data_IF_968894341806
#
_entry.id   IF_968894341806
#
_cell.length_a   1.000
_cell.length_b   1.000
_cell.length_c   1.000
_cell.angle_alpha   90.00
_cell.angle_beta   90.00
_cell.angle_gamma   90.00
#
_symmetry.space_group_name_H-M   'P 1'
#
loop_
_entity.id
_entity.type
_entity.pdbx_description
1 polymer ?
#
# COMPACT_ATOMS: atom_id res chain seq x y z
N UNK A 1 -5.99 -0.50 16.97
CA UNK A 1 -5.67 0.87 18.45
C UNK A 1 -4.25 1.22 18.36
N UNK A 2 -3.55 1.87 17.43
CA UNK A 2 -1.93 2.31 17.81
C UNK A 2 -1.86 2.13 19.61
N UNK A 3 -0.95 1.72 19.58
CA UNK A 3 -0.35 1.66 20.97
C UNK A 3 1.46 2.56 21.14
N UNK A 4 0.94 3.21 20.46
CA UNK A 4 2.20 4.37 20.46
C UNK A 4 2.38 4.98 21.78
N UNK A 5 3.78 4.91 22.53
CA UNK A 5 4.40 6.21 23.36
C UNK A 5 4.94 7.10 22.89
N UNK A 6 4.57 8.09 23.17
CA UNK A 6 5.59 8.92 22.83
C UNK A 6 6.30 9.82 24.49
N UNK A 7 7.25 10.06 24.35
CA UNK A 7 8.23 11.05 25.60
C UNK A 7 7.34 11.81 26.05
N UNK A 8 7.15 12.77 26.96
CA UNK A 8 6.92 13.72 27.45
C UNK A 8 7.71 15.12 28.07
N UNK A 9 8.02 16.15 26.60
CA UNK A 9 8.44 16.85 27.40
C UNK A 9 8.25 17.33 28.42
N UNK A 10 9.26 18.74 28.91
CA UNK A 10 9.02 19.43 30.04
C UNK A 10 7.55 20.34 29.50
N UNK A 11 7.92 20.71 27.69
CA UNK A 11 6.74 21.78 27.77
C UNK A 11 5.35 21.34 27.54
N UNK A 12 4.96 20.32 27.38
CA UNK A 12 3.90 19.26 27.45
C UNK A 12 3.24 18.79 28.40
N UNK A 13 4.15 18.84 29.64
CA UNK A 13 3.53 18.62 31.07
C UNK A 13 3.50 19.97 31.27
N UNK A 14 4.16 21.24 31.32
CA UNK A 14 3.74 22.52 31.69
C UNK A 14 1.96 22.44 30.89
N UNK A 15 1.88 21.97 29.97
CA UNK A 15 0.69 22.52 28.96
C UNK A 15 -0.57 21.88 29.43
N UNK A 16 0.17 20.34 30.06
CA UNK A 16 -1.11 19.59 30.17
C UNK A 16 -1.50 19.69 31.54
N UNK A 17 -1.02 20.49 32.86
CA UNK A 17 -1.01 20.32 34.14
C UNK A 17 -2.15 21.48 34.39
N UNK A 18 -2.23 22.60 33.46
CA UNK A 18 -3.92 23.49 33.89
C UNK A 18 -5.02 22.68 33.65
N UNK A 19 -4.91 21.58 32.53
CA UNK A 19 -5.97 20.74 32.67
C UNK A 19 -6.53 19.64 33.69
N UNK A 20 -5.87 19.82 34.36
CA UNK A 20 -6.19 18.64 35.74
C UNK A 20 -7.27 19.53 36.20
N UNK A 21 -8.50 18.85 36.43
CA UNK A 21 -9.40 19.37 37.50
C UNK A 21 -11.03 19.98 36.67
N UNK A 22 -10.15 20.15 34.95
CA UNK A 22 -11.36 20.45 33.97
C UNK A 22 -11.91 19.16 33.10
N UNK A 23 -10.90 18.16 32.94
CA UNK A 23 -11.04 16.96 32.16
C UNK A 23 -11.78 16.78 32.24
N UNK A 24 -12.49 15.34 31.63
CA UNK A 24 -13.85 14.54 32.34
C UNK A 24 -13.03 13.22 33.19
N UNK A 25 -13.62 12.72 34.22
CA UNK A 25 -12.66 12.37 35.20
C UNK A 25 -12.01 10.98 34.75
N UNK A 26 -12.35 10.26 33.89
CA UNK A 26 -11.87 9.01 33.05
C UNK A 26 -10.66 9.56 32.69
N UNK A 27 -10.60 10.47 31.58
CA UNK A 27 -9.12 11.23 31.11
C UNK A 27 -8.27 11.53 31.93
N UNK A 28 -8.62 12.45 33.20
CA UNK A 28 -7.87 13.13 33.96
C UNK A 28 -7.53 12.36 34.48
N UNK A 29 -7.70 10.52 35.24
CA UNK A 29 -6.82 10.06 35.98
C UNK A 29 -5.64 8.94 34.65
N UNK A 30 -6.42 9.16 33.48
CA UNK A 30 -5.04 8.68 32.41
C UNK A 30 -3.89 9.79 32.70
N UNK A 31 -3.97 10.68 32.51
CA UNK A 31 -3.21 12.01 32.04
C UNK A 31 -2.54 12.50 33.31
N UNK A 32 -3.08 11.92 34.74
CA UNK A 32 -2.83 12.26 35.67
C UNK A 32 -1.50 11.20 36.25
N UNK A 33 -1.92 9.76 36.09
CA UNK A 33 -1.44 8.41 35.71
C UNK A 33 0.03 8.75 34.55
N UNK A 34 -0.38 9.43 33.43
CA UNK A 34 0.98 9.46 32.88
C UNK A 34 2.08 10.40 33.11
N UNK A 35 1.46 11.47 33.22
CA UNK A 35 2.19 12.76 33.93
C UNK A 35 3.66 12.56 35.30
N UNK A 36 3.04 11.17 35.77
CA UNK A 36 3.92 10.57 36.91
C UNK A 36 5.00 9.78 36.10
N UNK A 37 4.94 9.79 35.07
CA UNK A 37 5.76 9.10 33.81
C UNK A 37 6.51 9.76 33.29
N UNK A 38 7.96 9.37 32.45
CA UNK A 38 8.51 9.69 31.53
C UNK A 38 7.50 9.66 29.91
N UNK A 39 6.55 8.33 29.90
CA UNK A 39 6.20 8.49 28.32
C UNK A 39 4.70 8.30 29.00
N UNK A 40 4.06 9.04 27.85
CA UNK A 40 2.20 9.15 27.43
C UNK A 40 2.06 8.18 26.43
N UNK A 41 0.72 7.70 26.42
CA UNK A 41 0.16 7.01 24.91
C UNK A 41 -0.43 8.15 24.26
N UNK A 42 0.25 7.88 22.85
CA UNK A 42 -0.66 8.65 21.86
C UNK A 42 -2.27 9.08 21.67
N UNK A 43 -2.97 7.95 22.22
CA UNK A 43 -4.36 7.78 22.04
C UNK A 43 -4.63 9.18 23.37
N UNK A 44 -4.24 9.31 24.17
CA UNK A 44 -4.24 10.06 25.73
C UNK A 44 -4.40 10.85 24.90
N UNK A 45 -3.58 11.51 24.75
CA UNK A 45 -3.13 12.90 23.66
C UNK A 45 -4.28 13.37 22.58
N UNK A 46 -4.71 12.08 21.78
CA UNK A 46 -5.36 12.48 20.60
C UNK A 46 -7.09 12.50 21.52
N UNK A 47 -7.45 11.86 22.35
CA UNK A 47 -8.36 12.24 23.13
C UNK A 47 -9.17 13.37 24.27
N UNK A 48 -7.80 13.79 24.71
CA UNK A 48 -7.48 15.58 25.03
C UNK A 48 -7.63 16.26 23.56
N UNK A 49 -7.06 16.07 22.81
CA UNK A 49 -7.39 17.24 21.35
C UNK A 49 -8.83 16.82 20.94
N UNK A 50 -9.20 15.52 20.90
CA UNK A 50 -10.87 15.51 20.62
C UNK A 50 -11.51 15.85 21.40
N UNK A 51 -11.53 16.13 23.17
CA UNK A 51 -11.85 16.53 23.64
C UNK A 51 -12.05 18.04 23.64
N UNK A 52 -11.14 18.83 23.38
CA UNK A 52 -11.06 20.14 23.52
C UNK A 52 -11.88 20.73 22.40
N UNK A 53 -12.19 20.17 21.63
CA UNK A 53 -12.92 20.40 20.02
C UNK A 53 -14.35 20.30 20.63
N UNK A 54 -14.89 19.63 21.79
CA UNK A 54 -16.45 19.22 21.76
C UNK A 54 -16.95 21.06 22.53
N UNK A 55 -17.69 21.30 22.16
CA UNK A 55 -18.36 22.31 22.89
C UNK A 55 -18.74 22.46 24.59
N UNK A 56 -18.80 21.20 25.76
CA UNK A 56 -18.14 21.18 26.58
C UNK A 56 -17.20 21.43 26.74
N UNK A 57 -16.28 20.68 25.95
CA UNK A 57 -14.42 21.37 26.11
C UNK A 57 -14.59 22.62 26.60
N UNK A 58 -14.88 23.56 24.87
CA UNK A 58 -14.68 24.57 25.14
C UNK A 58 -14.81 25.65 25.88
N UNK A 59 -16.25 25.12 26.61
CA UNK A 59 -16.95 26.31 27.28
C UNK A 59 -15.59 25.89 28.66
N UNK A 60 -15.43 25.01 29.13
CA UNK A 60 -14.67 24.53 30.83
C UNK A 60 -13.11 25.28 30.33
N UNK A 61 -12.38 25.07 29.55
CA UNK A 61 -11.63 25.57 28.81
C UNK A 61 -11.39 27.43 29.13
N UNK A 62 -12.40 28.05 28.20
CA UNK A 62 -12.91 29.42 28.65
C UNK A 62 -12.71 30.02 29.54
N UNK A 63 -13.76 28.90 30.62
CA UNK A 63 -13.96 29.40 32.24
C UNK A 63 -12.73 29.39 32.96
N UNK A 64 -11.63 29.02 32.59
CA UNK A 64 -10.51 29.10 33.25
C UNK A 64 -9.04 29.59 32.43
N UNK A 65 -9.38 30.80 31.81
CA UNK A 65 -9.01 31.65 30.44
C UNK A 65 -7.94 30.72 29.85
N UNK A 66 -8.40 29.50 29.65
CA UNK A 66 -6.79 28.95 28.54
C UNK A 66 -7.73 28.42 27.23
N UNK A 67 -6.68 29.40 25.99
CA UNK A 67 -7.20 29.08 25.00
C UNK A 67 -7.33 27.30 24.59
N UNK A 68 -8.65 27.20 24.01
CA UNK A 68 -9.29 25.97 23.19
C UNK A 68 -7.69 25.34 21.78
N UNK A 69 -7.23 26.65 21.44
CA UNK A 69 -6.34 26.54 20.11
C UNK A 69 -4.78 25.52 20.57
N UNK A 70 -4.29 26.05 21.66
CA UNK A 70 -3.30 25.09 22.55
C UNK A 70 -3.32 23.78 22.26
N UNK A 71 -4.74 22.97 22.54
CA UNK A 71 -4.97 21.98 22.72
C UNK A 71 -5.93 21.40 21.64
N UNK A 72 -6.08 21.89 20.60
CA UNK A 72 -6.31 21.46 19.57
C UNK A 72 -5.55 20.19 18.28
N UNK A 73 -4.06 20.75 18.64
CA UNK A 73 -2.98 20.36 18.39
C UNK A 73 -1.58 19.62 19.40
N UNK A 74 -2.55 19.26 20.58
CA UNK A 74 -1.09 18.96 21.47
C UNK A 74 -1.03 17.46 21.28
N UNK A 75 -1.71 16.60 20.65
CA UNK A 75 -0.71 15.52 19.98
C UNK A 75 0.38 15.30 18.92
N UNK A 76 0.95 17.17 18.42
CA UNK A 76 1.71 17.24 17.18
C UNK A 76 2.78 17.64 18.34
N UNK A 77 2.38 18.68 19.26
CA UNK A 77 3.50 19.21 20.64
C UNK A 77 4.19 17.70 21.25
N UNK A 78 3.99 16.57 21.45
CA UNK A 78 4.75 15.46 21.49
C UNK A 78 5.71 15.02 20.84
N UNK A 79 6.04 15.61 19.46
CA UNK A 79 7.04 15.90 18.93
C UNK A 79 7.35 14.62 18.05
N UNK A 80 8.23 14.46 17.53
CA UNK A 80 8.44 12.66 16.43
C UNK A 80 9.20 11.86 17.36
N UNK A 81 9.86 12.27 18.73
CA UNK A 81 10.29 11.64 19.59
C UNK A 81 9.72 10.38 20.06
N UNK A 82 9.68 9.15 19.59
CA UNK A 82 9.21 8.27 19.83
C UNK A 82 9.42 7.66 21.41
N UNK A 83 9.30 7.37 22.22
CA UNK A 83 9.51 7.45 23.71
C UNK A 83 11.16 6.35 23.24
N UNK A 84 12.04 6.34 24.46
CA UNK A 84 13.18 5.03 24.48
C UNK A 84 12.45 3.65 24.24
N UNK A 85 11.18 3.37 25.33
CA UNK A 85 10.80 2.29 25.43
C UNK A 85 10.18 1.64 23.58
N UNK A 86 9.83 2.93 22.58
CA UNK A 86 9.25 2.53 21.31
C UNK A 86 9.96 1.87 20.19
N UNK A 87 9.87 0.75 20.08
CA UNK A 87 10.96 0.11 18.32
C UNK A 87 10.08 1.03 17.22
N UNK A 88 10.63 2.01 16.40
CA UNK A 88 9.66 2.10 15.59
C UNK A 88 9.49 1.03 14.99
N UNK A 89 8.25 0.83 13.88
CA UNK A 89 8.20 -0.56 12.84
C UNK A 89 9.61 -0.42 11.93
N UNK A 90 9.46 -1.42 11.71
CA UNK A 90 10.74 -1.64 10.55
C UNK A 90 10.06 -0.62 8.93
N UNK A 91 11.67 0.26 8.64
CA UNK A 91 11.06 0.60 7.75
C UNK A 91 10.20 -0.33 6.58
N UNK A 92 9.66 0.56 5.83
CA UNK A 92 8.81 -0.55 5.08
C UNK A 92 10.31 -0.36 3.77
N UNK A 93 10.02 -1.74 3.10
CA UNK A 93 11.01 -1.85 2.10
C UNK A 93 10.64 -0.66 0.91
N UNK A 94 11.46 -0.25 0.34
CA UNK A 94 11.19 0.82 -0.80
C UNK A 94 10.55 0.10 -1.39
N UNK A 95 9.75 0.21 -2.68
CA UNK A 95 9.35 -0.37 -3.75
C UNK A 95 10.36 -0.35 -4.39
N UNK A 96 10.49 -1.58 -5.32
CA UNK A 96 11.55 -1.82 -6.24
C UNK A 96 11.37 -1.33 -7.35
N UNK A 97 12.63 -0.47 -8.21
CA UNK A 97 12.48 0.08 -9.21
C UNK A 97 11.62 -0.47 -10.40
N UNK A 98 11.53 -1.54 -10.80
CA UNK A 98 10.31 -2.37 -11.58
C UNK A 98 8.72 -1.99 -10.84
N UNK A 99 8.29 -1.95 -9.70
CA UNK A 99 7.39 -1.82 -9.68
C UNK A 99 6.95 -0.08 -9.87
N UNK A 100 7.79 0.38 -9.49
CA UNK A 100 7.35 2.23 -9.39
C UNK A 100 7.46 2.26 -11.07
N UNK A 101 7.99 1.69 -12.09
CA UNK A 101 8.51 1.77 -13.31
C UNK A 101 6.45 1.54 -13.83
N UNK A 102 6.26 0.53 -13.37
CA UNK A 102 4.85 -0.56 -13.28
C UNK A 102 3.42 0.25 -13.12
N UNK A 103 3.51 1.43 -11.73
CA UNK A 103 2.82 2.10 -12.00
C UNK A 103 3.07 3.33 -12.65
N UNK A 104 3.82 3.69 -12.84
CA UNK A 104 3.70 4.99 -13.65
C UNK A 104 2.98 4.66 -15.03
N UNK A 105 3.49 3.29 -15.75
CA UNK A 105 2.63 2.70 -16.88
C UNK A 105 1.38 2.65 -16.80
N UNK A 106 1.04 3.05 -15.36
CA UNK A 106 -0.46 2.26 -14.94
C UNK A 106 -1.11 3.46 -15.24
N UNK A 107 -0.16 4.73 -14.59
CA UNK A 107 -1.39 6.11 -14.83
C UNK A 107 -0.92 6.61 -16.31
N UNK A 108 0.12 6.47 -16.95
CA UNK A 108 -0.37 7.34 -18.52
C UNK A 108 -0.93 6.18 -19.02
N UNK A 109 -1.53 5.55 -18.89
CA UNK A 109 -2.78 4.66 -19.89
C UNK A 109 -3.69 5.02 -19.15
N UNK A 110 -3.84 5.13 -17.73
CA UNK A 110 -5.08 5.49 -16.97
C UNK A 110 -5.49 6.60 -17.52
N UNK A 111 -4.72 8.06 -17.67
CA UNK A 111 -4.38 9.56 -18.10
C UNK A 111 -5.42 9.01 -19.93
N UNK A 112 -4.52 8.34 -20.45
CA UNK A 112 -4.58 8.41 -22.04
C UNK A 112 -6.17 7.61 -21.99
N UNK A 113 -6.68 6.91 -21.09
CA UNK A 113 -8.34 6.45 -21.46
C UNK A 113 -8.96 7.73 -21.02
N UNK A 114 -8.61 8.29 -20.22
CA UNK A 114 -9.77 9.48 -19.79
C UNK A 114 -9.25 10.65 -20.77
N UNK A 115 -8.48 10.75 -21.23
CA UNK A 115 -8.06 12.18 -22.79
C UNK A 115 -8.98 11.22 -23.94
N UNK A 116 -9.23 9.80 -24.03
CA UNK A 116 -9.71 9.26 -25.20
C UNK A 116 -11.28 9.13 -24.93
N UNK A 117 -11.49 9.09 -23.60
CA UNK A 117 -13.56 9.13 -23.16
C UNK A 117 -13.75 10.15 -23.37
N UNK A 118 -13.29 11.66 -22.90
CA UNK A 118 -13.33 12.67 -23.51
C UNK A 118 -13.34 13.28 -24.54
N UNK A 119 -12.61 13.15 -25.84
CA UNK A 119 -12.59 13.00 -26.93
C UNK A 119 -13.73 12.30 -27.29
N UNK A 120 -14.17 10.94 -27.39
CA UNK A 120 -15.35 10.17 -27.67
C UNK A 120 -16.67 11.34 -27.78
N UNK A 121 -16.74 11.67 -26.63
CA UNK A 121 -17.88 12.63 -25.87
C UNK A 121 -18.07 13.90 -26.24
N UNK A 122 -16.97 14.24 -26.82
CA UNK A 122 -16.94 15.94 -27.33
C UNK A 122 -17.22 15.79 -28.58
N UNK A 123 -16.83 14.57 -29.55
CA UNK A 123 -16.72 14.34 -30.84
C UNK A 123 -18.17 13.88 -31.26
N UNK A 124 -18.97 13.18 -30.43
CA UNK A 124 -20.66 12.55 -30.28
C UNK A 124 -21.00 14.09 -30.19
N UNK A 125 -20.79 14.92 -29.12
CA UNK A 125 -21.78 16.09 -29.06
C UNK A 125 -21.61 17.03 -30.32
N UNK A 126 -20.38 17.54 -30.92
CA UNK A 126 -19.92 17.79 -32.20
C UNK A 126 -20.74 17.32 -33.35
N UNK A 127 -20.41 16.22 -33.44
CA UNK A 127 -20.90 15.49 -34.66
C UNK A 127 -22.76 15.79 -34.75
N UNK A 128 -23.43 15.42 -33.62
CA UNK A 128 -24.89 15.63 -33.25
C UNK A 128 -24.97 16.74 -33.82
N UNK A 129 -24.73 17.98 -33.06
CA UNK A 129 -24.66 19.48 -33.34
C UNK A 129 -25.02 19.81 -34.93
N UNK A 130 -23.68 19.57 -35.37
CA UNK A 130 -23.58 19.36 -36.93
C UNK A 130 -24.40 18.76 -37.74
N UNK A 131 -25.05 17.36 -37.45
CA UNK A 131 -26.07 16.68 -38.34
C UNK A 131 -27.23 17.57 -37.78
N UNK A 132 -27.48 17.81 -36.94
CA UNK A 132 -28.55 18.72 -36.60
C UNK A 132 -28.77 20.15 -36.74
N UNK A 133 -27.71 20.92 -37.81
CA UNK A 133 -27.43 21.41 -38.74
C UNK A 133 -28.44 21.32 -40.32
N UNK A 134 -28.36 20.30 -40.50
CA UNK A 134 -28.92 20.15 -42.27
C UNK A 134 -30.72 19.66 -42.02
N UNK A 135 -30.91 19.43 -40.97
CA UNK A 135 -32.60 19.22 -40.64
C UNK A 135 -33.45 20.06 -40.17
N UNK A 136 -32.69 21.44 -40.29
CA UNK A 136 -33.40 22.80 -40.11
C UNK A 136 -34.11 22.59 -38.40
N UNK A 137 -33.43 22.25 -37.21
CA UNK A 137 -34.01 21.95 -36.28
C UNK A 137 -34.03 23.81 -35.60
N UNK A 138 -34.57 24.17 -34.15
CA UNK A 138 -34.46 25.62 -33.69
C UNK A 138 -32.88 24.75 -32.69
N UNK A 139 -32.26 26.40 -33.01
CA UNK A 139 -30.75 26.08 -32.00
C UNK A 139 -30.94 25.56 -30.42
N UNK A 140 -32.02 25.56 -29.94
CA UNK A 140 -32.73 25.06 -28.51
C UNK A 140 -32.40 23.88 -28.72
N UNK A 141 -33.38 23.11 -29.89
CA UNK A 141 -33.61 21.81 -29.67
C UNK A 141 -32.24 20.89 -30.09
N UNK A 142 -31.01 21.79 -30.70
CA UNK A 142 -29.76 21.50 -31.49
C UNK A 142 -28.84 20.83 -30.18
N UNK A 143 -28.91 22.25 -29.77
CA UNK A 143 -28.00 22.31 -28.21
C UNK A 143 -28.44 21.35 -27.24
N UNK A 144 -30.10 20.73 -26.96
CA UNK A 144 -30.53 19.19 -26.40
C UNK A 144 -30.30 17.98 -26.45
N UNK A 145 -30.28 17.94 -28.06
CA UNK A 145 -29.61 16.66 -28.74
C UNK A 145 -27.91 16.52 -28.23
N UNK A 146 -27.44 17.65 -28.86
CA UNK A 146 -25.89 16.94 -28.66
C UNK A 146 -25.49 16.69 -26.98
N UNK A 147 -26.56 17.90 -26.17
CA UNK A 147 -26.21 17.11 -24.75
C UNK A 147 -26.52 15.90 -24.68
N UNK A 148 -27.23 15.52 -24.75
CA UNK A 148 -28.22 14.10 -24.43
C UNK A 148 -27.01 12.91 -25.06
N UNK A 149 -26.64 13.40 -26.45
CA UNK A 149 -25.59 12.43 -27.23
C UNK A 149 -24.59 12.29 -26.30
N UNK A 150 -24.30 13.61 -26.24
CA UNK A 150 -22.62 13.31 -25.32
C UNK A 150 -22.96 12.44 -23.98
N UNK A 151 -24.08 12.45 -23.36
CA UNK A 151 -24.57 12.31 -22.28
C UNK A 151 -24.51 10.15 -22.33
N UNK A 152 -25.17 9.88 -23.38
CA UNK A 152 -25.37 8.68 -23.41
C UNK A 152 -23.75 8.02 -24.08
N UNK A 153 -23.10 8.52 -24.55
CA UNK A 153 -21.52 8.53 -24.73
C UNK A 153 -21.24 8.03 -23.14
N UNK A 154 -21.25 9.16 -23.05
CA UNK A 154 -20.37 9.22 -21.37
C UNK A 154 -20.91 8.09 -20.60
N UNK A 155 -22.22 7.64 -20.18
CA UNK A 155 -22.93 6.46 -19.91
C UNK A 155 -21.95 5.46 -20.19
N UNK A 156 -22.01 5.03 -21.57
CA UNK A 156 -21.07 3.90 -22.17
C UNK A 156 -20.18 3.63 -21.87
N UNK A 157 -19.18 4.69 -22.47
CA UNK A 157 -17.66 4.62 -21.93
C UNK A 157 -17.51 4.49 -20.16
N UNK A 158 -18.22 5.60 -19.37
CA UNK A 158 -18.40 4.68 -17.95
C UNK A 158 -18.70 3.49 -17.21
N UNK A 159 -19.69 2.87 -18.23
CA UNK A 159 -19.48 1.46 -18.26
C UNK A 159 -19.17 0.64 -18.16
N UNK A 160 -18.03 0.61 -19.47
CA UNK A 160 -16.99 -0.23 -20.11
C UNK A 160 -15.99 0.36 -19.47
N UNK A 161 -15.34 1.38 -18.43
CA UNK A 161 -14.62 1.68 -17.76
C UNK A 161 -14.49 1.04 -16.15
N UNK A 162 -16.00 0.54 -16.19
CA UNK A 162 -16.39 0.48 -14.62
C UNK A 162 -16.37 -1.56 -14.89
N UNK A 163 -16.38 -1.94 -16.15
CA UNK A 163 -16.13 -3.43 -16.48
C UNK A 163 -14.13 -3.46 -16.16
N UNK A 164 -14.02 -2.53 -16.79
CA UNK A 164 -12.38 -2.71 -17.17
C UNK A 164 -11.93 -2.72 -15.71
N UNK A 165 -12.34 -1.65 -15.14
CA UNK A 165 -11.95 -1.28 -13.89
C UNK A 165 -11.78 -2.74 -12.78
N UNK A 166 -13.14 -2.96 -12.74
CA UNK A 166 -13.31 -4.23 -11.68
C UNK A 166 -12.65 -5.82 -12.32
N UNK A 167 -12.66 -5.96 -13.70
CA UNK A 167 -11.45 -7.22 -14.14
C UNK A 167 -10.10 -6.76 -13.71
N UNK A 168 -9.56 -5.39 -13.89
CA UNK A 168 -8.54 -5.19 -13.51
C UNK A 168 -8.07 -5.44 -11.69
N UNK A 169 -8.88 -5.62 -10.79
CA UNK A 169 -8.76 -5.44 -9.64
C UNK A 169 -9.09 -7.46 -9.30
N UNK A 170 -9.93 -7.99 -9.83
CA UNK A 170 -9.88 -9.37 -9.74
C UNK A 170 -8.48 -9.56 -10.74
N UNK A 171 -8.07 -9.57 -11.41
CA UNK A 171 -6.58 -9.77 -11.89
C UNK A 171 -5.33 -9.38 -11.17
N UNK A 172 -5.93 -8.43 -10.45
CA UNK A 172 -4.75 -8.20 -9.32
C UNK A 172 -4.69 -8.88 -8.06
N UNK A 173 -6.26 -9.48 -7.75
CA UNK A 173 -6.04 -10.28 -6.32
C UNK A 173 -5.47 -11.35 -6.72
N UNK A 174 -5.86 -12.13 -7.85
CA UNK A 174 -5.21 -13.44 -8.37
C UNK A 174 -3.46 -13.33 -8.38
N UNK A 175 -3.05 -12.66 -8.72
CA UNK A 175 -1.68 -12.44 -8.98
C UNK A 175 -0.91 -12.03 -7.51
N UNK A 176 -1.13 -11.62 -6.45
CA UNK A 176 -1.39 -11.02 -4.88
C UNK A 176 -1.27 -12.65 -4.54
N UNK A 177 -2.11 -13.47 -4.96
CA UNK A 177 -2.83 -14.65 -4.14
C UNK A 177 -1.87 -15.90 -5.03
N UNK A 178 -1.00 -15.60 -6.17
CA UNK A 178 0.14 -16.71 -6.73
C UNK A 178 0.92 -16.20 -6.38
N UNK A 179 1.48 -14.78 -6.27
CA UNK A 179 3.04 -14.48 -5.34
C UNK A 179 3.05 -15.12 -4.10
N UNK A 180 2.21 -14.82 -3.02
CA UNK A 180 2.09 -15.52 -1.90
C UNK A 180 2.13 -16.88 -1.86
N UNK A 181 1.20 -17.79 -2.37
CA UNK A 181 1.34 -19.33 -3.01
C UNK A 181 3.33 -19.34 -3.39
N UNK A 182 3.44 -18.06 -4.39
CA UNK A 182 5.25 -18.70 -4.31
C UNK A 182 6.35 -18.09 -3.41
N UNK A 183 6.23 -17.26 -3.11
CA UNK A 183 6.36 -17.16 -1.62
C UNK A 183 6.54 -18.01 -0.68
N UNK A 184 5.06 -18.98 -0.06
CA UNK A 184 5.19 -19.65 0.48
C UNK A 184 5.88 -21.05 -0.57
N UNK A 185 5.92 -21.90 -0.88
CA UNK A 185 6.71 -22.53 -1.90
C UNK A 185 7.88 -22.50 -2.19
N UNK A 186 8.60 -21.48 -2.10
CA UNK A 186 10.26 -20.97 -2.03
C UNK A 186 10.50 -21.36 -0.49
N UNK A 187 9.39 -21.01 0.52
CA UNK A 187 9.69 -20.62 1.68
C UNK A 187 10.02 -21.64 2.60
N UNK A 188 9.26 -22.68 2.00
CA UNK A 188 9.20 -24.41 2.65
C UNK A 188 10.54 -25.24 1.51
N UNK A 189 10.52 -25.10 0.39
CA UNK A 189 12.02 -24.98 0.16
C UNK A 189 13.53 -25.09 0.75
N UNK A 190 13.30 -23.36 1.15
CA UNK A 190 14.41 -23.35 1.86
C UNK A 190 14.51 -23.91 3.07
N UNK A 191 13.50 -23.95 4.29
CA UNK A 191 13.54 -24.30 5.27
C UNK A 191 13.79 -26.18 5.23
N UNK A 192 13.04 -26.63 4.41
CA UNK A 192 13.90 -28.16 3.75
C UNK A 192 14.99 -28.00 3.82
N UNK A 193 15.63 -27.59 2.77
CA UNK A 193 17.23 -27.13 3.09
C UNK A 193 17.73 -26.85 4.04
N UNK A 194 17.45 -26.12 5.08
CA UNK A 194 18.28 -25.67 6.59
C UNK A 194 18.08 -27.18 7.13
N UNK A 195 16.91 -27.82 7.55
CA UNK A 195 16.98 -29.10 8.24
C UNK A 195 17.72 -30.10 7.58
N UNK A 196 17.95 -30.18 6.10
CA UNK A 196 19.18 -31.59 5.44
C UNK A 196 20.38 -31.32 6.37
N UNK A 197 20.70 -29.64 6.23
CA UNK A 197 22.02 -28.90 6.23
C UNK A 197 22.49 -29.09 7.74
N UNK A 198 21.32 -28.94 8.59
CA UNK A 198 21.62 -29.05 10.18
C UNK A 198 21.52 -31.02 10.79
N UNK A 199 20.73 -31.44 10.10
CA UNK A 199 21.27 -33.03 9.95
C UNK A 199 22.06 -33.40 9.35
N UNK A 200 23.06 -33.03 8.41
CA UNK A 200 24.60 -33.46 7.41
C UNK A 200 25.37 -33.04 9.02
N UNK A 201 25.25 -31.79 9.54
CA UNK A 201 26.05 -31.32 10.76
C UNK A 201 25.52 -32.09 12.09
N UNK A 202 25.02 -32.57 12.07
CA UNK A 202 24.70 -33.54 13.11
C UNK A 202 25.43 -35.05 13.39
N UNK A 203 25.38 -35.86 12.04
CA UNK A 203 25.96 -36.92 11.49
C UNK A 203 27.33 -36.78 11.41
N UNK A 204 28.22 -35.39 11.04
CA UNK A 204 29.42 -35.18 10.67
C UNK A 204 29.63 -35.50 12.40
N UNK A 205 29.32 -34.76 13.50
CA UNK A 205 30.00 -34.82 14.80
C UNK A 205 29.74 -36.29 15.57
N UNK A 206 28.83 -37.19 15.13
CA UNK A 206 28.43 -38.11 15.42
C UNK A 206 29.63 -39.29 15.07
N UNK A 207 30.44 -38.80 13.97
CA UNK A 207 31.43 -39.97 13.14
C UNK A 207 32.56 -39.63 13.96
N UNK A 208 33.37 -38.26 14.07
CA UNK A 208 34.24 -38.04 14.95
C UNK A 208 34.71 -38.59 16.08
N UNK A 209 33.46 -39.49 17.06
CA UNK A 209 33.69 -40.04 18.15
C UNK A 209 33.88 -41.22 17.70
N UNK A 210 34.18 -42.01 16.73
CA UNK A 210 33.91 -43.16 16.67
C UNK A 210 35.34 -43.87 15.80
N UNK A 211 35.90 -42.94 15.50
CA UNK A 211 37.24 -43.17 14.51
C UNK A 211 38.79 -42.98 14.96
N UNK A 212 38.98 -42.63 16.19
CA UNK A 212 40.20 -42.75 17.00
C UNK A 212 40.85 -43.80 16.82
N UNK A 213 40.79 -45.10 16.25
CA UNK A 213 41.26 -46.46 16.02
C UNK A 213 41.51 -47.44 14.72
N UNK A 214 41.10 -46.43 13.86
CA UNK A 214 41.49 -47.22 12.24
C UNK A 214 41.77 -46.49 11.59
N UNK A 215 43.44 -46.08 11.40
CA UNK A 215 43.98 -45.68 10.23
C UNK A 215 44.73 -47.37 9.68
N UNK A 216 44.31 -47.64 8.72
CA UNK A 216 44.93 -48.31 7.22
C UNK A 216 43.86 -48.47 6.56
N UNK A 217 44.18 -47.80 5.02
CA UNK A 217 43.79 -48.74 3.97
C UNK A 217 42.57 -48.11 3.48
N UNK A 218 42.40 -48.22 2.21
CA UNK A 218 43.12 -47.86 0.64
C UNK A 218 42.56 -46.96 -0.44
N UNK A 219 42.83 -46.53 -1.19
CA UNK A 219 42.04 -46.42 -2.76
C UNK A 219 41.19 -45.09 -3.14
N UNK A 220 41.46 -43.92 -3.80
CA UNK A 220 40.94 -43.64 -4.89
C UNK A 220 39.20 -43.75 -5.01
N UNK A 221 38.69 -43.07 -5.56
CA UNK A 221 37.53 -43.01 -7.07
C UNK A 221 37.24 -41.63 -7.17
N UNK A 222 37.41 -41.32 -7.69
CA UNK A 222 36.47 -40.28 -8.89
C UNK A 222 35.74 -39.36 -8.16
N UNK A 223 36.10 -37.98 -8.46
CA UNK A 223 35.26 -36.35 -8.57
C UNK A 223 34.04 -36.86 -9.71
N UNK A 224 32.85 -36.06 -9.56
CA UNK A 224 31.73 -35.87 -10.21
C UNK A 224 31.66 -35.11 -10.68
N UNK A 225 32.29 -34.68 -12.03
CA UNK A 225 32.07 -33.84 -13.30
C UNK A 225 30.54 -33.16 -12.65
N UNK A 226 30.66 -31.77 -12.89
CA UNK A 226 29.42 -30.97 -13.24
C UNK A 226 29.22 -31.10 -14.89
N UNK A 227 27.18 -31.70 -14.62
CA UNK A 227 26.54 -31.39 -15.71
C UNK A 227 25.41 -31.46 -15.21
N UNK A 228 24.65 -30.30 -15.44
CA UNK A 228 23.32 -29.88 -15.53
C UNK A 228 22.78 -28.27 -16.35
N UNK A 229 23.66 -28.17 -17.54
CA UNK A 229 22.71 -27.50 -18.34
C UNK A 229 21.25 -27.39 -19.00
N UNK A 230 20.78 -27.01 -17.77
CA UNK A 230 18.97 -26.87 -17.71
C UNK A 230 18.47 -26.59 -19.22
N UNK A 231 17.67 -27.22 -20.20
CA UNK A 231 17.28 -26.70 -21.31
C UNK A 231 16.95 -25.45 -21.77
N UNK A 232 17.68 -24.48 -22.05
CA UNK A 232 17.29 -23.13 -23.06
C UNK A 232 15.53 -23.45 -23.89
N UNK A 233 15.03 -23.23 -23.17
CA UNK A 233 13.29 -23.03 -23.85
C UNK A 233 13.37 -22.35 -25.30
N UNK A 234 13.59 -23.00 -26.26
CA UNK A 234 13.01 -22.58 -27.61
C UNK A 234 11.88 -21.30 -27.34
N UNK A 235 12.37 -20.45 -27.78
CA UNK A 235 11.02 -19.54 -27.86
C UNK A 235 11.34 -19.24 -29.51
N UNK A 236 9.69 -19.96 -29.47
CA UNK A 236 8.37 -20.42 -30.80
C UNK A 236 8.15 -18.70 -31.16
N UNK A 237 8.77 -18.49 -32.84
CA UNK A 237 8.91 -17.48 -33.47
C UNK A 237 7.75 -17.99 -33.85
N UNK A 238 6.41 -17.29 -33.85
CA UNK A 238 5.35 -17.36 -34.73
C UNK A 238 5.83 -16.49 -35.72
N UNK A 239 5.47 -17.04 -37.00
CA UNK A 239 5.50 -16.31 -38.06
C UNK A 239 4.41 -14.74 -38.29
N UNK A 240 5.04 -14.28 -39.24
CA UNK A 240 4.14 -13.32 -39.76
C UNK A 240 3.96 -14.15 -40.92
N UNK A 241 2.15 -13.70 -40.81
CA UNK A 241 1.75 -14.13 -42.40
C UNK A 241 1.54 -12.48 -43.01
N UNK A 242 2.29 -12.28 -43.92
CA UNK A 242 2.57 -11.18 -44.98
C UNK A 242 0.99 -12.42 -46.14
N UNK A 243 -0.13 -11.37 -45.42
CA UNK A 243 -1.47 -11.78 -46.30
C UNK A 243 -1.79 -10.19 -47.28
N UNK A 244 -1.59 -10.80 -48.69
CA UNK A 244 -1.31 -10.44 -49.95
C UNK A 244 -2.30 -9.30 -49.89
N UNK A 245 -2.07 -7.99 -50.81
CA UNK A 245 -2.89 -7.16 -50.89
C UNK A 245 -3.10 -7.76 -52.43
N UNK A 246 -4.70 -7.92 -52.60
CA UNK A 246 -5.09 -8.20 -53.89
C UNK A 246 -5.96 -7.07 -54.24
N UNK A 247 -5.51 -6.77 -55.77
CA UNK A 247 -6.04 -5.75 -56.16
C UNK A 247 -7.22 -5.83 -56.92
N UNK A 248 -8.37 -5.37 -56.86
CA UNK A 248 -9.16 -5.28 -58.00
C UNK A 248 -10.37 -3.96 -57.49
#
# INVERSE_FOLDING_TARGET
MSTLKVSIPDHLGDTLNPLIGILPTELENLVVTALEGTEILYSILADVSKWAYTEEGKQKLESKDLNFRDYDRINLLAGTVTGPASRLPPPEPKPEPWEVAQDEKNTRRAIAALVNALFSVVGVGAAVWWASKTTGWSDTTRISFSILGGLVTAIAEGGLFAVYYNRREDARKYREKRRERQKERLMSRYQKKLAVEQAKDEVVEAVDDKDADNEASVTNLDAPQETDTGPLRRRKKGGEKEDAVDET
#
